data_IF_540096512093
#
_entry.id   IF_540096512093
#
_cell.length_a   1.000
_cell.length_b   1.000
_cell.length_c   1.000
_cell.angle_alpha   90.00
_cell.angle_beta   90.00
_cell.angle_gamma   90.00
#
_symmetry.space_group_name_H-M   'P 1'
#
loop_
_entity.id
_entity.type
_entity.pdbx_description
1 polymer ?
#
# COMPACT_ATOMS: atom_id res chain seq x y z
N UNK A 1 8.71 17.92 -0.53
CA UNK A 1 9.27 16.78 -1.34
C UNK A 1 8.02 16.39 -1.87
N UNK A 2 7.61 15.62 -2.23
CA UNK A 2 6.80 14.48 -3.44
C UNK A 2 7.38 13.03 -3.23
N UNK A 3 6.36 12.15 -2.93
CA UNK A 3 6.98 10.71 -2.42
C UNK A 3 5.58 9.82 -2.80
N UNK A 4 6.08 9.15 -3.74
CA UNK A 4 4.77 8.18 -4.18
C UNK A 4 5.07 7.06 -3.53
N UNK A 5 4.55 6.30 -2.19
CA UNK A 5 4.74 5.33 -1.41
C UNK A 5 3.88 3.79 -2.27
N UNK A 6 3.84 4.12 -3.45
CA UNK A 6 3.21 2.68 -3.54
C UNK A 6 2.87 2.52 -4.91
N UNK A 7 4.59 2.00 -5.48
CA UNK A 7 4.65 1.52 -6.83
C UNK A 7 5.17 0.06 -6.94
N UNK A 8 5.39 -0.10 -8.58
CA UNK A 8 5.53 -1.51 -8.56
C UNK A 8 6.45 -1.68 -10.03
N UNK A 9 7.48 -2.72 -9.86
CA UNK A 9 7.94 -3.29 -11.29
C UNK A 9 7.72 -4.23 -11.52
N UNK A 10 7.83 -4.23 -12.89
CA UNK A 10 7.28 -5.80 -13.61
C UNK A 10 6.15 -5.86 -14.16
N UNK A 11 5.82 -7.29 -14.49
CA UNK A 11 4.69 -7.81 -15.61
C UNK A 11 3.81 -8.40 -14.78
N UNK A 12 2.84 -7.10 -14.34
CA UNK A 12 1.74 -7.55 -13.90
C UNK A 12 0.53 -7.49 -14.77
N UNK A 13 0.32 -8.01 -16.17
CA UNK A 13 -0.45 -8.15 -16.71
C UNK A 13 -1.02 -9.36 -16.91
N UNK A 14 -2.38 -9.47 -16.51
CA UNK A 14 -3.61 -10.81 -16.72
C UNK A 14 -3.45 -11.16 -18.36
N UNK A 15 -4.06 -12.49 -18.60
CA UNK A 15 -4.23 -13.14 -19.87
C UNK A 15 -4.58 -11.71 -20.59
N UNK A 16 -6.22 -11.45 -19.90
CA UNK A 16 -7.09 -10.80 -20.68
C UNK A 16 -6.44 -9.22 -20.80
N UNK A 17 -5.15 -8.91 -20.59
CA UNK A 17 -4.41 -7.57 -20.20
C UNK A 17 -3.24 -7.33 -20.97
N UNK A 18 -3.02 -8.30 -22.26
CA UNK A 18 -1.57 -8.31 -22.73
C UNK A 18 -1.20 -7.17 -23.41
N UNK A 19 -2.40 -6.35 -23.97
CA UNK A 19 -1.71 -5.24 -24.68
C UNK A 19 -1.63 -4.22 -23.89
N UNK A 20 -1.68 -4.35 -22.66
CA UNK A 20 -0.83 -3.75 -21.08
C UNK A 20 0.78 -3.25 -21.12
N UNK A 21 1.57 -2.04 -21.04
CA UNK A 21 2.83 -2.41 -21.00
C UNK A 21 3.76 -2.44 -19.65
N UNK A 22 4.17 -3.57 -19.44
CA UNK A 22 4.88 -3.60 -18.09
C UNK A 22 5.17 -2.52 -17.79
N UNK A 23 5.71 -1.97 -16.00
CA UNK A 23 6.75 -1.26 -15.81
C UNK A 23 7.86 -1.94 -15.69
N UNK A 24 9.02 -0.82 -16.27
CA UNK A 24 10.11 -0.91 -16.21
C UNK A 24 10.61 0.37 -15.32
N UNK A 25 11.73 -0.14 -15.22
CA UNK A 25 12.27 0.51 -13.74
C UNK A 25 13.04 1.97 -14.69
N UNK A 26 13.07 2.13 -15.94
CA UNK A 26 13.34 3.37 -16.78
C UNK A 26 11.96 3.96 -17.03
N UNK A 27 11.16 3.39 -17.00
CA UNK A 27 10.04 3.81 -17.11
C UNK A 27 9.03 4.31 -16.08
N UNK A 28 9.42 4.11 -14.95
CA UNK A 28 9.13 4.30 -13.59
C UNK A 28 9.95 5.66 -13.46
N UNK A 29 11.11 5.72 -13.46
CA UNK A 29 11.79 7.24 -13.71
C UNK A 29 11.39 7.97 -14.41
N UNK A 30 11.01 7.78 -15.60
CA UNK A 30 10.78 8.94 -16.50
C UNK A 30 9.32 9.25 -16.19
N UNK A 31 8.30 8.61 -15.84
CA UNK A 31 7.28 8.89 -15.03
C UNK A 31 7.16 9.90 -13.97
N UNK A 32 7.88 9.68 -12.93
CA UNK A 32 8.75 10.37 -12.11
C UNK A 32 8.82 11.73 -12.16
N UNK A 33 9.28 11.97 -13.16
CA UNK A 33 10.26 13.23 -14.20
C UNK A 33 9.00 13.83 -14.44
N UNK A 34 7.91 13.43 -15.47
CA UNK A 34 7.01 13.84 -16.00
C UNK A 34 5.77 14.11 -14.88
N UNK A 35 5.70 13.53 -14.06
CA UNK A 35 4.35 13.81 -13.11
C UNK A 35 5.31 15.41 -11.79
N UNK A 36 6.37 15.20 -11.72
CA UNK A 36 7.29 16.20 -10.70
C UNK A 36 7.01 15.58 -9.74
N UNK A 37 7.45 14.09 -9.14
CA UNK A 37 7.25 13.19 -7.99
C UNK A 37 9.05 13.06 -7.57
N UNK A 38 9.38 13.55 -6.67
CA UNK A 38 10.52 13.31 -6.14
C UNK A 38 11.23 11.80 -6.34
N UNK A 39 10.86 10.95 -5.74
CA UNK A 39 11.09 9.53 -4.96
C UNK A 39 9.77 8.66 -5.20
N UNK A 40 9.90 7.73 -5.21
CA UNK A 40 9.10 6.50 -4.84
C UNK A 40 9.34 5.34 -4.14
N UNK A 41 8.17 4.70 -3.65
CA UNK A 41 8.28 3.30 -2.61
C UNK A 41 8.46 2.54 -3.74
N UNK A 42 9.42 1.35 -3.69
CA UNK A 42 9.34 0.34 -4.91
C UNK A 42 9.04 -1.38 -3.99
N UNK A 43 7.70 -1.76 -4.05
CA UNK A 43 7.01 -2.48 -3.61
C UNK A 43 6.94 -4.00 -4.25
N UNK A 44 8.07 -4.99 -4.05
CA UNK A 44 8.22 -6.11 -4.91
C UNK A 44 6.92 -6.70 -4.64
N UNK A 45 6.38 -7.48 -6.07
CA UNK A 45 6.03 -8.75 -6.18
C UNK A 45 6.43 -9.77 -6.65
N UNK A 46 5.97 -11.12 -6.67
CA UNK A 46 4.92 -11.33 -5.58
C UNK A 46 5.40 -12.38 -4.69
N UNK A 47 5.18 -12.65 -3.36
CA UNK A 47 5.72 -12.81 -2.56
C UNK A 47 4.39 -14.64 -2.39
N UNK A 48 3.66 -14.75 -2.97
CA UNK A 48 2.08 -15.72 -2.56
C UNK A 48 1.71 -15.85 -4.12
N UNK A 49 1.44 -17.41 -4.29
CA UNK A 49 0.77 -18.05 -5.04
C UNK A 49 -0.56 -16.76 -5.91
N UNK A 50 -1.11 -16.26 -5.06
CA UNK A 50 -2.62 -15.66 -5.21
C UNK A 50 -2.55 -14.54 -6.05
N UNK A 51 -1.29 -13.89 -5.49
CA UNK A 51 -0.67 -12.57 -6.56
C UNK A 51 -0.03 -12.62 -7.76
N UNK A 52 0.42 -14.21 -7.99
CA UNK A 52 1.10 -14.24 -9.26
C UNK A 52 0.65 -14.38 -10.40
N UNK A 53 0.72 -13.59 -11.59
CA UNK A 53 -0.33 -13.89 -12.86
C UNK A 53 0.54 -14.83 -13.56
N UNK A 54 0.17 -15.69 -15.08
CA UNK A 54 0.92 -16.29 -15.96
C UNK A 54 2.02 -15.46 -17.13
N UNK A 55 1.90 -14.17 -16.93
CA UNK A 55 2.70 -13.69 -17.79
C UNK A 55 3.94 -13.27 -17.01
N UNK A 56 3.49 -12.89 -15.77
CA UNK A 56 4.79 -12.45 -14.43
C UNK A 56 6.03 -13.74 -14.38
N UNK A 57 5.46 -15.09 -14.41
CA UNK A 57 6.26 -16.52 -14.88
C UNK A 57 7.27 -16.29 -16.11
N UNK A 58 7.31 -15.14 -16.74
CA UNK A 58 7.99 -15.17 -17.90
C UNK A 58 8.70 -13.68 -17.85
N UNK A 59 9.04 -13.00 -16.67
CA UNK A 59 9.17 -11.55 -16.10
C UNK A 59 10.61 -11.73 -15.73
N UNK A 60 11.60 -10.63 -16.14
CA UNK A 60 13.21 -10.49 -16.66
C UNK A 60 13.13 -10.53 -14.93
N UNK A 61 12.58 -9.93 -13.82
CA UNK A 61 12.74 -9.84 -12.22
C UNK A 61 11.49 -10.49 -11.65
N UNK A 62 11.85 -11.87 -11.61
CA UNK A 62 10.76 -12.96 -11.26
C UNK A 62 10.59 -13.10 -9.36
N UNK A 63 11.42 -12.60 -8.38
CA UNK A 63 11.93 -12.58 -7.23
C UNK A 63 12.00 -11.22 -6.13
N UNK A 64 11.32 -11.46 -5.44
CA UNK A 64 12.10 -10.24 -4.16
C UNK A 64 13.07 -9.74 -4.33
N UNK A 65 14.16 -10.42 -4.39
CA UNK A 65 15.55 -10.07 -4.35
C UNK A 65 15.85 -9.14 -5.34
N UNK A 66 15.82 -9.49 -6.85
CA UNK A 66 16.05 -8.97 -7.79
C UNK A 66 15.15 -8.02 -8.32
N UNK A 67 14.07 -7.58 -7.07
CA UNK A 67 13.75 -6.18 -7.66
C UNK A 67 14.13 -5.29 -6.09
N UNK A 68 14.44 -6.01 -5.59
CA UNK A 68 14.90 -4.94 -4.41
C UNK A 68 16.24 -4.42 -4.80
N UNK A 69 17.25 -5.38 -5.59
CA UNK A 69 18.52 -5.09 -5.88
C UNK A 69 18.74 -3.76 -7.09
N UNK A 70 17.52 -4.12 -7.74
CA UNK A 70 16.88 -3.14 -9.15
C UNK A 70 16.60 -2.04 -8.91
N UNK A 71 15.82 -1.36 -7.52
CA UNK A 71 15.41 -0.58 -7.09
C UNK A 71 16.44 0.22 -6.14
N UNK A 72 17.73 -0.31 -5.79
CA UNK A 72 18.79 -0.02 -5.41
C UNK A 72 19.56 0.63 -6.36
N UNK A 73 19.68 0.24 -7.56
CA UNK A 73 20.30 0.85 -8.95
C UNK A 73 20.30 2.19 -8.97
N UNK A 74 18.92 2.36 -8.00
CA UNK A 74 18.23 4.26 -8.30
C UNK A 74 17.95 4.90 -7.14
N UNK A 75 18.81 3.84 -6.21
CA UNK A 75 18.62 4.70 -4.56
C UNK A 75 18.34 6.09 -4.68
N UNK A 76 18.65 6.79 -5.34
CA UNK A 76 18.71 8.69 -5.09
C UNK A 76 17.16 8.90 -5.46
N UNK A 77 16.34 7.94 -6.35
CA UNK A 77 14.72 8.02 -6.86
C UNK A 77 13.81 7.31 -6.26
N UNK A 78 14.60 5.96 -6.02
CA UNK A 78 13.84 4.93 -5.14
C UNK A 78 14.17 4.31 -3.84
N UNK A 79 13.29 3.47 -3.49
CA UNK A 79 12.88 3.52 -2.07
C UNK A 79 12.68 2.70 -2.04
N UNK A 80 13.20 1.45 -1.61
CA UNK A 80 12.66 -0.54 -1.53
C UNK A 80 11.94 -0.61 -0.75
N UNK A 81 11.05 -1.12 -0.28
CA UNK A 81 10.72 -2.21 0.50
C UNK A 81 11.19 -3.77 0.18
N UNK A 82 11.13 -4.71 1.16
CA UNK A 82 10.86 -5.93 0.69
C UNK A 82 9.30 -6.41 0.84
N UNK A 83 9.32 -7.44 0.90
CA UNK A 83 8.17 -8.66 0.78
C UNK A 83 8.47 -9.76 1.42
N UNK A 84 7.19 -10.41 2.01
CA UNK A 84 7.23 -11.76 2.63
C UNK A 84 6.11 -12.61 2.64
N UNK A 85 5.74 -13.65 2.24
CA UNK A 85 4.74 -13.77 3.22
C UNK A 85 4.24 -14.64 4.37
N UNK A 86 3.38 -14.57 4.99
CA UNK A 86 3.39 -14.87 6.08
C UNK A 86 3.49 -16.14 6.71
N UNK A 87 3.29 -17.20 5.12
CA UNK A 87 3.62 -19.08 5.30
C UNK A 87 4.89 -19.25 5.08
N UNK A 88 5.81 -18.02 4.48
CA UNK A 88 7.06 -18.38 4.02
C UNK A 88 8.15 -19.31 4.89
N UNK A 89 7.82 -19.31 6.50
CA UNK A 89 8.38 -19.89 7.47
C UNK A 89 7.91 -21.12 8.06
N UNK A 90 7.55 -21.90 6.90
CA UNK A 90 6.77 -23.39 7.25
C UNK A 90 5.52 -23.22 7.50
N UNK A 91 4.42 -22.04 6.95
CA UNK A 91 3.44 -22.15 7.68
C UNK A 91 3.13 -22.23 8.53
N UNK A 92 3.78 -21.32 9.68
CA UNK A 92 3.68 -21.59 10.90
C UNK A 92 3.73 -20.54 11.76
N UNK A 93 2.93 -20.52 13.00
CA UNK A 93 3.00 -19.12 13.13
C UNK A 93 3.88 -18.50 14.40
N UNK A 94 4.76 -19.86 14.76
CA UNK A 94 6.34 -19.43 15.41
C UNK A 94 7.64 -19.49 14.34
N UNK A 95 7.20 -18.82 13.18
CA UNK A 95 8.18 -18.70 12.30
C UNK A 95 9.08 -17.46 12.35
N UNK A 96 10.50 -17.89 12.41
CA UNK A 96 11.48 -16.92 12.76
C UNK A 96 11.78 -16.14 11.66
N UNK A 97 11.02 -14.93 11.13
CA UNK A 97 11.69 -14.12 10.24
C UNK A 97 13.28 -12.74 10.59
N UNK A 98 13.56 -13.04 11.62
CA UNK A 98 14.53 -12.25 11.56
C UNK A 98 15.63 -12.27 10.97
N UNK A 99 16.52 -13.22 10.36
CA UNK A 99 17.15 -12.98 9.35
C UNK A 99 16.81 -12.57 8.09
N UNK A 100 15.59 -12.75 8.05
CA UNK A 100 15.41 -12.56 6.75
C UNK A 100 14.85 -11.07 6.15
N UNK A 101 14.26 -10.51 7.57
CA UNK A 101 14.32 -9.38 7.84
C UNK A 101 15.82 -8.23 8.14
N UNK A 102 17.03 -9.29 8.86
CA UNK A 102 18.51 -8.72 8.70
C UNK A 102 18.48 -8.33 7.23
N UNK A 103 18.52 -9.26 6.25
CA UNK A 103 19.08 -8.99 4.96
C UNK A 103 18.58 -8.17 4.27
N UNK A 104 17.21 -7.36 4.31
CA UNK A 104 16.34 -6.66 3.53
C UNK A 104 17.21 -5.75 4.36
N UNK A 105 17.21 -5.63 5.28
CA UNK A 105 17.52 -3.78 5.96
C UNK A 105 19.57 -4.26 5.77
N UNK A 106 20.03 -4.81 5.33
CA UNK A 106 20.86 -4.96 5.04
C UNK A 106 21.02 -4.64 3.50
N UNK A 107 20.19 -4.59 2.72
CA UNK A 107 20.04 -4.75 1.47
C UNK A 107 19.78 -3.19 0.80
N UNK A 108 19.01 -2.60 1.76
CA UNK A 108 18.80 -1.17 1.54
C UNK A 108 17.40 -1.07 2.29
N UNK A 109 16.34 -1.78 2.68
CA UNK A 109 14.92 -1.94 2.70
C UNK A 109 14.06 -1.30 3.44
N UNK A 110 13.76 -0.68 3.91
CA UNK A 110 12.89 0.30 4.75
C UNK A 110 11.90 0.02 5.07
N UNK A 111 10.82 -1.00 5.04
CA UNK A 111 9.75 -0.66 5.38
C UNK A 111 9.17 -2.75 4.28
N UNK A 112 8.54 -3.30 4.94
CA UNK A 112 7.55 -4.63 4.36
C UNK A 112 6.32 -4.38 3.30
N UNK A 113 6.25 -4.61 2.27
CA UNK A 113 4.99 -4.45 1.00
C UNK A 113 4.72 -4.69 0.03
N UNK A 114 4.04 -5.11 -1.02
CA UNK A 114 2.81 -5.28 -0.63
C UNK A 114 2.24 -6.27 0.08
N UNK A 115 1.84 -6.91 1.02
CA UNK A 115 1.64 -8.24 1.78
C UNK A 115 0.48 -8.24 1.24
N UNK A 116 0.47 -9.16 0.49
CA UNK A 116 -0.68 -9.74 -0.61
C UNK A 116 -1.51 -11.39 0.15
N UNK A 117 -1.00 -11.62 1.46
CA UNK A 117 -1.23 -13.22 0.98
C UNK A 117 -3.04 -13.66 1.65
N UNK A 118 -4.00 -14.03 1.05
CA UNK A 118 -5.17 -14.20 1.16
C UNK A 118 -5.15 -15.23 2.73
N UNK A 119 -5.06 -14.33 3.68
CA UNK A 119 -5.37 -14.25 5.38
C UNK A 119 -6.11 -13.83 5.65
N UNK A 120 -6.79 -13.96 6.90
CA UNK A 120 -7.82 -13.04 7.82
C UNK A 120 -6.64 -12.21 8.22
N UNK A 121 -6.69 -10.95 8.62
CA UNK A 121 -6.20 -10.22 8.70
C UNK A 121 -5.24 -10.37 10.49
N UNK A 122 -5.72 -11.33 11.17
CA UNK A 122 -5.36 -11.24 12.48
C UNK A 122 -5.08 -12.96 12.13
N UNK A 123 -4.76 -13.59 11.48
CA UNK A 123 -4.16 -14.87 11.34
C UNK A 123 -3.11 -15.05 12.30
N UNK A 124 -2.43 -15.82 13.57
CA UNK A 124 -1.83 -16.01 13.99
C UNK A 124 0.04 -15.79 13.24
N UNK A 125 -0.20 -16.31 11.99
CA UNK A 125 0.82 -16.20 11.13
C UNK A 125 1.51 -14.53 10.47
N UNK A 126 0.47 -13.71 10.33
CA UNK A 126 0.15 -12.67 10.02
C UNK A 126 1.04 -11.77 11.23
N UNK A 127 -0.33 -11.92 12.71
CA UNK A 127 0.29 -11.44 13.97
C UNK A 127 1.60 -11.44 13.58
N UNK A 128 2.51 -13.18 13.74
CA UNK A 128 3.65 -12.89 14.08
C UNK A 128 4.97 -12.07 12.86
N UNK A 129 4.50 -12.05 11.79
CA UNK A 129 5.29 -11.45 10.98
C UNK A 129 5.42 -10.35 11.30
N UNK A 130 3.97 -9.75 11.50
CA UNK A 130 4.11 -8.18 11.75
C UNK A 130 4.80 -7.30 12.89
N UNK A 131 4.49 -8.05 14.10
CA UNK A 131 5.57 -8.29 15.36
C UNK A 131 6.90 -8.74 15.24
N UNK A 132 7.47 -9.15 14.61
CA UNK A 132 9.01 -8.84 13.91
C UNK A 132 8.90 -7.78 12.93
N UNK A 133 8.32 -7.25 12.56
CA UNK A 133 8.08 -6.40 11.62
C UNK A 133 8.32 -5.03 12.60
N UNK A 134 7.97 -4.85 13.16
CA UNK A 134 7.76 -3.84 14.49
C UNK A 134 9.20 -3.55 15.14
N UNK A 135 9.48 -4.86 15.73
CA UNK A 135 10.94 -4.94 16.34
C UNK A 135 11.77 -4.61 15.73
N UNK A 136 12.06 -4.82 14.10
CA UNK A 136 12.72 -4.06 13.20
C UNK A 136 12.57 -2.59 12.79
N UNK A 137 11.56 -2.27 13.40
CA UNK A 137 11.04 -0.84 12.75
C UNK A 137 10.86 -0.68 11.65
N UNK A 138 10.61 -1.62 10.72
CA UNK A 138 9.69 -1.86 9.81
C UNK A 138 8.27 -1.13 9.20
N UNK A 139 7.40 -0.29 8.95
CA UNK A 139 6.44 -0.10 8.71
C UNK A 139 6.09 -1.27 7.44
N UNK A 140 4.61 -1.84 7.95
CA UNK A 140 4.14 -3.02 6.79
C UNK A 140 2.84 -1.95 5.57
N UNK A 141 2.71 -2.31 4.59
CA UNK A 141 1.55 -1.87 3.94
C UNK A 141 0.62 -3.56 3.22
N UNK A 142 -0.48 -3.22 3.24
CA UNK A 142 -0.96 -4.44 3.38
C UNK A 142 -1.98 -4.16 2.13
N UNK A 143 -2.11 -5.60 0.96
CA UNK A 143 -3.27 -5.10 0.63
C UNK A 143 -4.05 -5.83 0.99
N UNK A 144 -6.00 -5.04 1.39
CA UNK A 144 -7.14 -5.98 1.53
C UNK A 144 -7.85 -5.82 0.42
N UNK A 145 -8.65 -7.06 0.13
CA UNK A 145 -9.62 -7.04 -0.94
C UNK A 145 -11.06 -7.78 -0.01
N UNK A 146 -10.43 -8.91 0.37
CA UNK A 146 -11.66 -10.24 0.93
C UNK A 146 -11.33 -12.08 0.01
N UNK A 147 -12.59 -12.32 0.71
CA UNK A 147 -12.50 -13.89 0.91
C UNK A 147 -13.05 -14.36 -0.93
N UNK A 148 -12.84 -15.25 -0.97
CA UNK A 148 -12.92 -15.71 -2.70
C UNK A 148 -12.09 -16.16 -3.83
N UNK A 149 -13.35 -16.58 -4.83
CA UNK A 149 -12.17 -16.39 -6.39
C UNK A 149 -11.61 -15.15 -6.89
N UNK A 150 -10.78 -15.52 -7.33
CA UNK A 150 -10.33 -13.98 -8.11
C UNK A 150 -9.79 -12.47 -6.90
N UNK A 151 -9.84 -13.49 -5.81
CA UNK A 151 -8.87 -12.38 -4.80
C UNK A 151 -8.07 -12.38 -4.07
N UNK A 152 -7.23 -11.49 -3.97
CA UNK A 152 -6.16 -11.66 -2.80
C UNK A 152 -5.68 -10.21 -1.68
N UNK A 153 -4.85 -10.69 -0.81
CA UNK A 153 -4.77 -9.93 0.35
C UNK A 153 -5.59 -10.21 1.50
N UNK A 154 -5.15 -9.63 2.16
CA UNK A 154 -5.78 -9.56 3.80
C UNK A 154 -6.98 -9.61 3.55
N UNK A 155 -7.71 -10.48 4.35
CA UNK A 155 -8.90 -11.07 4.76
C UNK A 155 -10.12 -10.18 5.69
N UNK A 156 -10.25 -9.11 5.88
CA UNK A 156 -11.50 -8.96 7.02
C UNK A 156 -12.80 -9.17 6.85
N UNK A 157 -14.24 -9.29 7.72
CA UNK A 157 -14.87 -8.72 7.79
C UNK A 157 -15.75 -7.44 8.07
N UNK A 158 -17.12 -7.45 7.29
CA UNK A 158 -17.39 -5.91 7.31
C UNK A 158 -16.83 -5.55 8.58
N UNK A 159 -16.89 -4.19 9.24
CA UNK A 159 -16.30 -3.29 10.28
C UNK A 159 -14.73 -3.78 10.41
N UNK A 160 -14.22 -4.46 9.59
CA UNK A 160 -12.79 -4.48 10.11
C UNK A 160 -12.18 -5.27 11.01
N UNK A 161 -12.96 -6.09 11.82
CA UNK A 161 -12.41 -6.55 13.59
C UNK A 161 -11.30 -7.08 13.17
N UNK A 162 -10.73 -7.78 11.94
CA UNK A 162 -9.72 -8.86 12.32
C UNK A 162 -8.59 -7.37 12.12
N UNK A 163 -8.48 -6.71 11.41
CA UNK A 163 -7.46 -5.63 11.27
C UNK A 163 -7.35 -4.94 12.72
N UNK A 164 -8.45 -4.44 13.23
CA UNK A 164 -8.12 -3.85 14.61
C UNK A 164 -7.64 -4.87 15.81
N UNK A 165 -8.01 -6.14 16.05
CA UNK A 165 -7.07 -6.87 16.58
C UNK A 165 -5.94 -7.26 15.81
N UNK A 166 -5.36 -7.01 15.11
CA UNK A 166 -3.91 -6.94 14.34
C UNK A 166 -3.17 -5.74 15.06
N UNK A 167 -3.88 -4.68 14.89
CA UNK A 167 -3.66 -3.64 15.46
C UNK A 167 -3.70 -3.37 16.72
N UNK A 168 -4.42 -3.78 17.84
CA UNK A 168 -3.97 -4.26 19.01
C UNK A 168 -2.81 -5.12 19.75
N UNK A 169 -2.21 -6.30 18.57
CA UNK A 169 -1.76 -7.09 18.70
C UNK A 169 -0.32 -6.67 18.64
N UNK A 170 -0.27 -5.67 17.36
CA UNK A 170 1.33 -5.45 17.36
C UNK A 170 1.34 -3.74 17.15
N UNK A 171 1.58 -3.13 17.97
CA UNK A 171 1.33 -2.05 18.71
C UNK A 171 2.35 -0.87 18.02
N UNK A 172 3.69 -1.87 18.03
CA UNK A 172 4.93 -1.26 17.84
C UNK A 172 5.11 -1.43 15.78
N UNK A 173 4.14 -1.95 15.37
CA UNK A 173 4.14 -1.61 13.67
C UNK A 173 3.43 -0.67 13.09
N UNK A 174 3.75 0.31 12.69
CA UNK A 174 3.33 1.26 11.52
C UNK A 174 2.62 0.07 10.43
N UNK A 175 1.18 0.07 10.29
CA UNK A 175 0.43 -0.34 9.14
C UNK A 175 -0.44 0.20 8.08
N UNK A 176 0.28 0.27 6.89
CA UNK A 176 -0.36 1.09 6.02
C UNK A 176 -1.34 0.58 4.76
N UNK A 177 -2.83 0.89 5.45
CA UNK A 177 -3.61 0.15 4.61
C UNK A 177 -4.28 0.80 3.28
N UNK A 178 -3.89 -0.63 2.55
CA UNK A 178 -4.29 -0.30 1.39
C UNK A 178 -5.42 -1.25 0.81
N UNK A 179 -6.45 -0.56 -0.44
CA UNK A 179 -7.30 -1.96 -1.29
C UNK A 179 -8.24 -2.25 -1.28
N UNK A 180 -8.95 -2.38 -1.97
CA UNK A 180 -10.96 -2.19 -2.09
C UNK A 180 -11.42 -2.41 -0.64
N UNK A 181 -10.96 -3.53 -0.19
CA UNK A 181 -12.20 -4.25 0.89
C UNK A 181 -11.20 -3.36 2.53
N UNK A 182 -10.53 -2.80 2.48
CA UNK A 182 -9.94 -1.78 3.35
C UNK A 182 -10.31 -0.09 3.44
N UNK A 183 -10.68 -0.02 1.76
CA UNK A 183 -11.43 1.15 1.55
C UNK A 183 -12.83 1.73 1.26
N UNK A 184 -13.36 0.34 1.27
CA UNK A 184 -15.21 0.20 1.36
C UNK A 184 -15.31 0.75 2.57
N UNK A 185 -14.68 0.39 3.72
CA UNK A 185 -15.21 0.65 5.07
C UNK A 185 -14.97 1.87 5.04
N UNK A 186 -14.58 3.29 4.62
CA UNK A 186 -14.99 4.49 4.51
C UNK A 186 -16.56 4.53 4.43
N UNK A 187 -17.56 4.02 4.27
CA UNK A 187 -18.97 4.40 4.25
C UNK A 187 -19.36 3.11 5.38
N UNK A 188 -20.22 3.83 6.05
CA UNK A 188 -21.21 3.00 7.04
C UNK A 188 -22.19 2.21 6.45
N UNK A 189 -22.52 2.11 5.46
CA UNK A 189 -23.40 1.09 4.95
C UNK A 189 -22.95 0.04 3.59
N UNK A 190 -21.92 -0.49 4.15
CA UNK A 190 -20.96 -1.73 3.24
C UNK A 190 -21.63 -2.89 4.35
N UNK A 191 -21.96 -3.97 3.16
CA UNK A 191 -22.34 -5.10 3.22
C UNK A 191 -21.19 -6.13 2.76
N UNK A 192 -21.12 -7.61 3.39
CA UNK A 192 -20.36 -8.70 2.52
C UNK A 192 -20.01 -8.48 1.03
N UNK A 193 -21.51 -8.12 0.75
CA UNK A 193 -22.03 -8.43 -0.81
C UNK A 193 -21.12 -7.07 -1.81
N UNK A 194 -20.47 -6.15 -1.26
CA UNK A 194 -19.88 -4.82 -1.59
C UNK A 194 -18.33 -4.41 -0.93
N UNK A 195 -17.87 -5.12 -0.04
CA UNK A 195 -16.71 -4.86 0.78
C UNK A 195 -15.73 -4.91 -0.06
N UNK A 196 -15.84 -6.43 -0.74
CA UNK A 196 -14.47 -6.64 -1.31
C UNK A 196 -14.20 -5.93 -2.82
N UNK A 197 -14.95 -4.77 -2.82
CA UNK A 197 -14.76 -4.15 -4.32
C UNK A 197 -14.97 -2.59 -4.30
N UNK A 198 -15.34 -1.62 -5.37
CA UNK A 198 -15.11 -0.55 -5.75
C UNK A 198 -16.59 -0.32 -5.50
N UNK A 199 -17.36 0.35 -3.75
CA UNK A 199 -18.70 0.68 -3.66
C UNK A 199 -18.70 2.42 -4.77
N UNK A 200 -19.91 2.50 -5.09
CA UNK A 200 -20.17 3.78 -6.31
C UNK A 200 -21.34 4.39 -5.04
N UNK A 201 -21.97 5.63 -5.60
CA UNK A 201 -22.44 6.76 -5.02
C UNK A 201 -21.96 7.15 -3.61
N UNK A 202 -22.92 8.19 -3.09
CA UNK A 202 -22.69 8.42 -1.72
C UNK A 202 -22.23 7.93 -0.85
N UNK A 203 -21.79 8.40 0.14
CA UNK A 203 -21.31 7.75 0.86
C UNK A 203 -22.40 7.80 2.48
N UNK A 204 -22.90 7.34 2.82
CA UNK A 204 -24.25 7.36 3.91
C UNK A 204 -24.01 7.35 5.07
N UNK A 205 -22.87 7.06 5.53
CA UNK A 205 -22.85 7.20 7.25
C UNK A 205 -20.92 7.31 7.36
N UNK A 206 -20.26 7.44 8.64
CA UNK A 206 -19.02 6.65 8.78
C UNK A 206 -18.47 5.61 8.43
N UNK A 207 -17.98 4.23 8.29
CA UNK A 207 -17.49 2.80 8.40
C UNK A 207 -16.87 3.08 9.72
N UNK A 208 -16.51 1.18 9.62
CA UNK A 208 -15.12 1.58 10.23
C UNK A 208 -13.81 1.94 10.07
N UNK A 209 -13.69 2.47 9.29
CA UNK A 209 -12.11 3.12 9.22
C UNK A 209 -12.00 4.19 9.95
N UNK A 210 -12.96 5.45 9.61
CA UNK A 210 -12.67 6.61 10.89
C UNK A 210 -12.32 6.18 11.99
N UNK A 211 -13.46 5.28 12.56
CA UNK A 211 -13.23 4.59 14.42
C UNK A 211 -11.80 3.72 13.95
N UNK A 212 -11.63 2.99 13.42
CA UNK A 212 -10.47 2.53 13.30
C UNK A 212 -8.98 3.79 13.77
N UNK A 213 -8.82 4.91 12.31
CA UNK A 213 -7.77 5.66 12.49
C UNK A 213 -8.04 6.71 14.04
N UNK A 214 -9.01 6.89 14.88
CA UNK A 214 -9.52 8.21 15.84
C UNK A 214 -8.85 6.38 16.52
N UNK A 215 -8.47 5.55 16.71
CA UNK A 215 -8.40 4.90 18.07
C UNK A 215 -7.22 4.15 17.77
N UNK A 216 -6.16 4.19 16.72
CA UNK A 216 -4.92 3.48 16.83
C UNK A 216 -4.14 4.24 15.79
N UNK A 217 -3.24 4.91 16.59
CA UNK A 217 -2.02 5.69 15.92
C UNK A 217 -1.24 4.95 14.62
N UNK A 218 -1.03 3.89 15.25
CA UNK A 218 -0.10 2.52 14.20
C UNK A 218 -0.94 2.75 12.78
N UNK A 219 -2.49 2.65 12.44
CA UNK A 219 -3.04 3.05 11.18
C UNK A 219 -2.67 4.30 10.10
N UNK A 220 -1.74 4.00 9.72
CA UNK A 220 -1.61 4.91 8.18
C UNK A 220 -2.51 3.85 6.58
N UNK A 221 -3.16 5.03 6.42
CA UNK A 221 -3.47 4.94 4.64
C UNK A 221 -2.88 5.30 3.87
N UNK A 222 -2.60 4.57 3.00
CA UNK A 222 -2.31 5.07 0.73
C UNK A 222 -3.97 5.11 0.50
N UNK A 223 -3.63 6.40 -0.25
CA UNK A 223 -5.04 6.83 -1.46
C UNK A 223 -4.67 5.94 -2.74
N UNK A 224 -3.60 4.91 -2.55
CA UNK A 224 -3.16 4.40 -3.80
C UNK A 224 -4.34 3.69 -5.10
N UNK A 225 -4.31 3.39 -6.08
CA UNK A 225 -5.21 2.37 -6.51
C UNK A 225 -6.33 3.53 -7.51
N UNK A 226 -7.54 2.48 -7.89
CA UNK A 226 -8.66 3.43 -7.82
C UNK A 226 -9.30 3.25 -6.57
N UNK A 227 -8.89 2.03 -5.73
CA UNK A 227 -9.62 1.52 -4.80
C UNK A 227 -9.90 3.30 -3.41
N UNK A 228 -8.33 3.61 -2.85
CA UNK A 228 -8.27 5.20 -2.78
C UNK A 228 -8.63 6.01 -3.17
N UNK A 229 -8.65 6.17 -4.67
CA UNK A 229 -9.13 7.29 -5.40
C UNK A 229 -10.38 7.24 -5.01
N UNK A 230 -11.60 6.34 -5.60
CA UNK A 230 -12.90 5.99 -5.53
C UNK A 230 -13.23 6.47 -4.14
N UNK A 231 -12.67 6.01 -3.38
CA UNK A 231 -13.21 6.49 -1.75
C UNK A 231 -13.17 8.15 -1.20
N UNK A 232 -12.51 8.74 -1.70
CA UNK A 232 -12.39 9.75 -1.61
C UNK A 232 -12.68 10.56 -2.54
N UNK A 233 -12.94 10.64 -3.78
CA UNK A 233 -13.55 11.04 -4.89
C UNK A 233 -15.12 10.93 -5.20
N UNK A 234 -15.74 9.70 -4.85
CA UNK A 234 -16.93 9.58 -4.69
C UNK A 234 -18.15 10.42 -4.24
N UNK A 235 -17.71 10.80 -3.17
CA UNK A 235 -18.25 11.65 -2.19
C UNK A 235 -17.46 12.79 -1.84
N UNK A 236 -16.87 13.87 -2.82
CA UNK A 236 -15.88 15.03 -2.35
C UNK A 236 -16.04 15.62 -1.27
N UNK A 237 -17.64 15.58 -1.21
CA UNK A 237 -17.61 16.17 0.51
C UNK A 237 -16.87 15.50 1.52
N UNK A 238 -17.09 14.52 1.44
CA UNK A 238 -16.62 13.44 2.69
C UNK A 238 -15.23 13.04 2.54
N UNK A 239 -14.78 12.78 0.97
CA UNK A 239 -13.22 12.48 1.11
C UNK A 239 -12.76 14.07 1.37
N UNK A 240 -13.01 14.74 0.84
CA UNK A 240 -12.38 16.21 1.37
C UNK A 240 -12.13 16.26 3.08
N UNK A 241 -13.27 16.14 3.85
CA UNK A 241 -13.61 15.75 5.41
C UNK A 241 -12.69 14.75 5.69
N UNK A 242 -12.20 13.71 5.04
CA UNK A 242 -11.36 12.59 5.92
C UNK A 242 -10.14 12.59 5.52
N UNK A 243 -9.70 13.42 4.66
CA UNK A 243 -8.27 14.32 4.09
C UNK A 243 -7.93 15.13 5.34
N UNK A 244 -8.88 15.58 5.67
CA UNK A 244 -8.65 17.35 6.57
C UNK A 244 -8.80 16.22 8.34
N UNK A 245 -9.28 15.43 8.09
CA UNK A 245 -9.72 15.37 9.33
C UNK A 245 -8.25 14.20 9.97
N UNK A 246 -7.78 13.38 8.81
CA UNK A 246 -6.82 12.17 8.77
C UNK A 246 -5.43 12.37 8.53
N UNK A 247 -5.13 13.74 8.04
CA UNK A 247 -4.36 14.25 6.88
C UNK A 247 -2.87 13.56 7.41
N UNK A 248 -2.66 13.62 8.65
CA UNK A 248 -1.15 13.20 9.43
C UNK A 248 -1.39 11.66 9.00
N UNK A 249 -2.20 10.77 8.64
CA UNK A 249 -1.29 9.65 8.14
C UNK A 249 -2.38 8.91 7.13
N UNK A 250 -2.84 9.93 6.39
CA UNK A 250 -2.72 9.76 4.52
C UNK A 250 -1.66 10.02 3.79
N UNK A 251 -1.32 9.01 3.13
CA UNK A 251 -0.11 8.82 2.06
C UNK A 251 -0.37 9.34 1.09
N UNK A 252 0.15 9.45 0.18
CA UNK A 252 -0.03 9.78 -1.45
C UNK A 252 1.15 8.61 -1.84
N UNK A 253 0.27 7.82 -2.84
CA UNK A 253 0.64 6.56 -3.26
C UNK A 253 -0.55 6.60 -4.81
N UNK A 254 0.33 6.15 -6.13
CA UNK A 254 -0.23 5.37 -7.51
C UNK A 254 -0.69 4.51 -7.31
N UNK A 255 -0.14 3.47 -7.08
CA UNK A 255 -0.13 2.02 -7.76
C UNK A 255 -0.06 1.50 -8.91
N UNK A 256 0.95 2.34 -9.67
CA UNK A 256 1.24 2.30 -11.12
C UNK A 256 1.39 1.04 -11.22
N UNK A 257 0.60 -0.10 -12.21
CA UNK A 257 0.63 -1.35 -12.44
C UNK A 257 1.35 -1.40 -13.95
N UNK A 258 0.67 -0.57 -14.74
CA UNK A 258 1.31 -0.43 -16.35
C UNK A 258 1.86 0.97 -16.53
N UNK A 259 2.96 1.16 -17.65
CA UNK A 259 3.62 2.11 -18.19
C UNK A 259 2.76 2.92 -19.37
N UNK A 260 2.09 2.28 -19.75
CA UNK A 260 1.49 2.85 -20.69
C UNK A 260 0.90 4.49 -20.74
N UNK A 261 0.53 5.21 -21.85
CA UNK A 261 0.18 6.42 -21.80
C UNK A 261 -0.84 6.45 -21.05
N UNK A 262 -1.92 5.93 -21.58
CA UNK A 262 -3.54 5.88 -20.66
C UNK A 262 -3.36 4.86 -19.11
N UNK A 263 -2.12 4.75 -18.57
CA UNK A 263 -2.17 3.78 -16.98
C UNK A 263 -1.29 5.13 -16.20
N UNK A 264 -1.83 6.52 -16.54
CA UNK A 264 -1.59 7.29 -15.53
C UNK A 264 -2.73 7.66 -14.47
N UNK A 265 -2.31 7.84 -12.83
CA UNK A 265 -3.03 7.58 -11.99
C UNK A 265 -3.14 9.36 -11.83
N UNK A 266 -4.31 9.44 -11.06
CA UNK A 266 -4.76 11.24 -11.20
C UNK A 266 -5.00 11.42 -9.94
N UNK A 267 -4.14 10.87 -8.94
CA UNK A 267 -4.24 11.01 -7.20
C UNK A 267 -3.14 12.44 -7.37
N UNK A 268 -2.04 12.82 -7.95
CA UNK A 268 -1.30 14.04 -7.72
C UNK A 268 -1.98 15.16 -8.17
N UNK A 269 -2.66 15.20 -9.29
CA UNK A 269 -3.73 15.93 -9.94
C UNK A 269 -5.46 16.31 -8.68
N UNK A 270 -5.51 15.19 -8.33
CA UNK A 270 -6.22 15.23 -7.00
C UNK A 270 -5.83 16.51 -5.80
N UNK A 271 -4.55 16.01 -5.44
CA UNK A 271 -4.38 16.64 -4.10
C UNK A 271 -4.18 17.91 -4.50
N UNK A 272 -3.16 18.27 -5.91
CA UNK A 272 -2.93 19.49 -6.56
C UNK A 272 -4.03 20.45 -6.26
N UNK A 273 -5.23 19.60 -7.25
CA UNK A 273 -6.91 20.31 -7.33
C UNK A 273 -7.41 20.60 -5.95
N UNK A 274 -7.32 19.80 -5.01
CA UNK A 274 -8.22 20.42 -3.35
C UNK A 274 -6.95 21.50 -3.07
N UNK A 275 -5.59 21.45 -3.22
CA UNK A 275 -4.39 22.54 -2.57
C UNK A 275 -5.07 24.03 -3.54
N UNK A 276 -5.49 23.79 -4.73
CA UNK A 276 -6.07 25.20 -5.64
C UNK A 276 -7.48 25.83 -5.37
N UNK A 277 -8.04 24.56 -4.84
CA UNK A 277 -9.37 25.08 -4.70
C UNK A 277 -9.56 25.90 -3.30
N UNK A 278 -8.20 25.70 -2.22
CA UNK A 278 -8.28 25.91 -0.92
C UNK A 278 -9.29 25.13 0.06
N UNK A 279 -9.39 23.70 -0.48
CA UNK A 279 -10.17 22.62 0.49
C UNK A 279 -9.03 22.30 1.24
N UNK A 280 -7.75 21.86 1.17
CA UNK A 280 -6.39 21.82 1.81
C UNK A 280 -5.29 22.98 2.01
N UNK A 281 -4.55 22.88 2.83
CA UNK A 281 -3.64 24.27 2.77
C UNK A 281 -2.27 23.81 2.16
N UNK A 282 -1.21 24.31 1.94
CA UNK A 282 -0.09 23.95 1.73
C UNK A 282 0.69 22.64 3.11
N UNK A 283 0.33 22.77 4.31
CA UNK A 283 0.75 22.30 5.34
C UNK A 283 0.07 20.79 5.22
N UNK A 284 -1.35 20.42 4.44
CA UNK A 284 -1.72 19.12 4.31
C UNK A 284 -1.09 18.88 3.35
N UNK A 285 -1.17 19.48 2.28
CA UNK A 285 -0.59 19.02 0.94
C UNK A 285 0.39 18.42 1.17
N UNK A 286 1.45 19.12 1.96
CA UNK A 286 2.98 18.54 1.79
C UNK A 286 3.05 17.08 3.06
N UNK A 287 1.87 17.18 4.00
CA UNK A 287 1.95 16.32 4.95
C UNK A 287 1.85 14.94 3.66
N UNK A 288 0.39 14.74 3.18
CA UNK A 288 0.06 14.13 2.52
C UNK A 288 0.75 13.47 1.46
N UNK A 289 1.66 14.66 0.59
CA UNK A 289 2.83 14.17 -0.87
C UNK A 289 3.97 13.48 -0.25
N UNK A 290 4.04 13.93 1.32
CA UNK A 290 5.92 13.04 1.54
C UNK A 290 5.66 13.29 2.82
N UNK A 291 5.68 14.27 3.40
CA UNK A 291 6.31 14.04 4.67
C UNK A 291 5.70 13.00 6.07
N UNK A 292 4.45 12.84 5.93
CA UNK A 292 4.27 11.85 6.41
C UNK A 292 4.65 10.30 6.04
N UNK A 293 5.02 9.87 5.49
CA UNK A 293 5.44 8.68 4.97
C UNK A 293 6.96 8.75 5.19
N UNK A 294 7.69 10.05 5.09
CA UNK A 294 9.43 10.05 6.19
C UNK A 294 9.17 9.80 7.24
N UNK A 295 8.06 10.48 8.16
CA UNK A 295 8.46 10.12 9.44
C UNK A 295 7.59 8.56 9.90
N UNK A 296 7.12 7.74 9.30
CA UNK A 296 7.09 6.45 9.36
C UNK A 296 8.80 5.29 8.70
N UNK A 297 9.35 6.08 8.34
CA UNK A 297 10.43 5.84 7.47
C UNK A 297 11.57 5.37 8.11
N UNK A 298 12.14 5.41 9.66
CA UNK A 298 12.90 5.94 10.57
C UNK A 298 14.27 4.96 9.86
N UNK A 299 14.35 4.21 8.88
CA UNK A 299 15.35 3.48 8.63
C UNK A 299 15.82 4.00 7.41
N UNK A 300 15.26 5.27 7.07
CA UNK A 300 15.36 5.85 5.64
C UNK A 300 16.40 7.19 5.89
N UNK A 301 16.36 7.52 6.83
CA UNK A 301 17.31 8.60 7.55
C UNK A 301 18.83 8.06 8.12
N UNK A 302 18.64 6.50 7.86
CA UNK A 302 19.99 5.44 8.64
C UNK A 302 20.66 5.20 7.24
N UNK A 303 20.16 5.15 6.04
CA UNK A 303 20.75 4.41 4.59
C UNK A 303 21.30 6.02 3.81
N UNK A 304 20.80 7.24 4.12
CA UNK A 304 21.81 8.17 3.75
C UNK A 304 23.05 9.09 4.61
#
# INVERSE_FOLDING_TARGET
MIIDCHTHIGDLRRAHALDKVPVTLESLIARLDEEGIDKAVVLPLWPNPEGIHLPYLFSERRDIVSQVLAAMDYAERLIPFANLDPRMGGNSAGAEFGWALERFVAMGCVGIGEVTANLPADDPRVVNLFRQCGEWQLPVLIHSTGPGEGYYGLIDPVGLPNLERLLQQVPDTTIIGHGPGFWAEIGGEITDGNKSGYPEGPIGGEGALQRLMRTYPNLYADISAHSGHNALTRDPRRGVAFVKEFGDRILFGTDVCFAGPDDRMPHLGLLRGLLASGEIDEALFQQVAGSNLLRILPRLASVA
#
